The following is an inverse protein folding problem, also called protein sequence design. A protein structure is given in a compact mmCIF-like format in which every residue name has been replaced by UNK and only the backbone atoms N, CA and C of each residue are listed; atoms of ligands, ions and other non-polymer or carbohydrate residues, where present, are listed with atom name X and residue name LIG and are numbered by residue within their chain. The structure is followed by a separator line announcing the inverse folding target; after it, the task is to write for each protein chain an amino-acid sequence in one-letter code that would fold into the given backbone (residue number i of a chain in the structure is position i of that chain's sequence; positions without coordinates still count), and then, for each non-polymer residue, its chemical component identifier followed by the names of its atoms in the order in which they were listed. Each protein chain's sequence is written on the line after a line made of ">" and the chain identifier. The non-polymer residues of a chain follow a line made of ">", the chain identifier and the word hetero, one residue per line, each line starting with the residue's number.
data_IF_796111049464
#
_entry.id   IF_796111049464
#
_cell.length_a   1.000
_cell.length_b   1.000
_cell.length_c   1.000
_cell.angle_alpha   90.00
_cell.angle_beta   90.00
_cell.angle_gamma   90.00
#
_symmetry.space_group_name_H-M   'P 1'
#
loop_
_entity.id
_entity.type
_entity.pdbx_description
1 polymer ?
#
# COMPACT_ATOMS: atom_id res chain seq x y z
N UNK A 1 13.59 8.85 -13.97
CA UNK A 1 12.52 8.01 -13.35
C UNK A 1 10.97 8.32 -14.31
N UNK A 2 10.30 7.33 -14.73
CA UNK A 2 8.81 7.61 -15.18
C UNK A 2 7.79 7.50 -14.50
N UNK A 3 6.77 8.72 -14.67
CA UNK A 3 5.61 8.72 -13.95
C UNK A 3 4.69 8.37 -14.88
N UNK A 4 3.67 7.41 -14.64
CA UNK A 4 2.62 7.02 -15.26
C UNK A 4 1.47 6.97 -15.00
N UNK A 5 0.38 7.85 -15.54
CA UNK A 5 -0.98 8.69 -15.17
C UNK A 5 -0.70 9.96 -14.57
N UNK A 6 0.08 10.63 -15.30
CA UNK A 6 0.87 12.14 -14.46
C UNK A 6 -0.22 12.64 -14.57
N UNK A 7 -1.40 12.73 -14.81
CA UNK A 7 -2.39 14.09 -14.79
C UNK A 7 -1.59 15.09 -15.12
N UNK A 8 -1.74 16.31 -13.97
CA UNK A 8 -1.53 18.09 -14.65
C UNK A 8 0.27 17.87 -13.96
N UNK A 9 0.65 16.77 -13.47
CA UNK A 9 2.38 16.81 -13.22
C UNK A 9 3.00 17.02 -11.90
N UNK A 10 1.86 16.98 -10.87
CA UNK A 10 2.11 17.05 -9.51
C UNK A 10 3.10 16.00 -8.65
N UNK A 11 3.05 14.75 -8.95
CA UNK A 11 3.65 14.03 -9.00
C UNK A 11 5.71 13.79 -9.21
N UNK A 12 5.86 14.64 -10.62
CA UNK A 12 7.28 14.48 -11.11
C UNK A 12 7.56 16.15 -10.81
N UNK A 13 6.61 16.95 -10.28
CA UNK A 13 7.18 18.32 -9.88
C UNK A 13 7.36 18.25 -8.53
N UNK A 14 6.51 17.23 -7.31
CA UNK A 14 7.40 17.14 -5.74
C UNK A 14 8.87 16.37 -6.18
N UNK A 15 8.44 15.47 -7.22
CA UNK A 15 10.18 14.78 -6.92
C UNK A 15 11.23 15.01 -7.31
N UNK A 16 11.43 16.31 -8.06
CA UNK A 16 12.38 17.73 -7.99
C UNK A 16 12.87 17.94 -7.02
N UNK A 17 11.93 17.99 -6.07
CA UNK A 17 12.18 18.63 -4.86
C UNK A 17 13.65 17.71 -3.96
N UNK A 18 13.17 16.12 -4.60
CA UNK A 18 14.05 15.25 -4.26
C UNK A 18 14.93 14.85 -4.59
N UNK A 19 15.46 14.94 -6.19
CA UNK A 19 16.44 14.55 -6.94
C UNK A 19 16.43 15.15 -8.10
N UNK A 20 18.28 15.54 -8.83
CA UNK A 20 17.96 15.87 -9.67
C UNK A 20 17.98 15.28 -11.32
N UNK A 21 17.15 13.93 -11.23
CA UNK A 21 17.31 12.82 -12.45
C UNK A 21 16.17 13.39 -13.12
N UNK A 22 16.63 13.23 -14.70
CA UNK A 22 15.34 13.28 -15.47
C UNK A 22 14.46 12.35 -15.33
N UNK A 23 12.78 13.22 -15.30
CA UNK A 23 11.86 12.48 -15.24
C UNK A 23 11.22 12.66 -16.84
N UNK A 24 10.34 11.62 -17.02
CA UNK A 24 9.67 11.38 -17.94
C UNK A 24 7.69 11.50 -16.95
N UNK A 25 7.11 12.48 -17.72
CA UNK A 25 5.87 11.95 -16.85
C UNK A 25 4.88 11.59 -18.67
N UNK A 26 4.08 10.80 -18.22
CA UNK A 26 3.13 10.00 -19.05
C UNK A 26 1.48 10.36 -19.24
N UNK A 27 1.02 10.95 -20.03
CA UNK A 27 -0.26 11.45 -19.72
C UNK A 27 -1.33 11.02 -20.69
N UNK A 28 -1.92 10.16 -20.52
CA UNK A 28 -3.18 9.99 -22.06
C UNK A 28 -3.82 11.60 -22.35
N UNK A 29 -4.71 12.11 -21.62
CA UNK A 29 -5.18 13.20 -21.93
C UNK A 29 -4.21 14.39 -22.42
N UNK A 30 -4.56 14.47 -23.94
CA UNK A 30 -3.68 15.64 -24.56
C UNK A 30 -3.77 17.08 -23.53
N UNK A 31 -5.22 17.73 -23.18
CA UNK A 31 -5.60 18.42 -22.39
C UNK A 31 -4.94 19.01 -21.25
N UNK A 32 -5.02 17.59 -20.66
CA UNK A 32 -4.61 17.36 -18.81
C UNK A 32 -2.75 17.67 -19.12
N UNK A 33 -1.99 16.89 -20.05
CA UNK A 33 -0.72 16.58 -20.56
C UNK A 33 -0.26 18.23 -20.64
N UNK A 34 -1.36 19.34 -21.45
CA UNK A 34 -0.87 20.39 -21.59
C UNK A 34 -0.38 21.61 -20.28
N UNK A 35 -1.50 21.16 -19.40
CA UNK A 35 -1.57 21.80 -18.18
C UNK A 35 0.09 20.72 -17.46
N UNK A 36 0.47 20.05 -17.52
CA UNK A 36 1.49 19.13 -16.93
C UNK A 36 2.72 20.22 -17.80
N UNK A 37 3.01 20.19 -18.67
CA UNK A 37 3.77 21.40 -19.74
C UNK A 37 3.84 22.43 -19.26
N UNK A 38 2.94 23.06 -18.76
CA UNK A 38 2.90 24.32 -18.37
C UNK A 38 3.50 24.77 -16.83
N UNK A 39 2.89 23.90 -16.03
CA UNK A 39 3.46 23.81 -14.84
C UNK A 39 4.88 23.33 -14.78
N UNK A 40 5.58 22.45 -15.70
CA UNK A 40 6.91 22.21 -15.87
C UNK A 40 7.61 23.62 -16.14
N UNK A 41 6.91 24.04 -17.44
CA UNK A 41 7.80 25.39 -17.58
C UNK A 41 7.61 26.85 -16.61
N UNK A 42 6.40 26.83 -16.04
CA UNK A 42 6.31 27.73 -15.25
C UNK A 42 7.72 27.73 -14.13
N UNK A 43 7.76 26.39 -13.32
CA UNK A 43 8.80 26.07 -12.31
C UNK A 43 10.22 26.16 -13.12
N UNK A 44 10.62 26.23 -14.34
CA UNK A 44 11.42 26.13 -14.86
C UNK A 44 12.53 24.84 -15.08
N UNK A 45 11.22 24.12 -14.91
CA UNK A 45 11.51 22.27 -14.93
C UNK A 45 11.80 21.58 -16.48
N UNK A 46 11.89 21.98 -17.45
CA UNK A 46 11.67 22.03 -18.99
C UNK A 46 12.93 20.96 -18.87
N UNK A 47 14.58 21.10 -18.93
CA UNK A 47 15.28 20.57 -18.70
C UNK A 47 15.34 18.91 -17.99
N UNK A 48 14.50 19.24 -17.09
CA UNK A 48 14.63 17.74 -16.00
C UNK A 48 13.45 17.16 -16.16
N UNK A 49 12.15 17.92 -16.80
CA UNK A 49 11.11 16.88 -16.72
C UNK A 49 10.38 16.79 -18.24
N UNK A 50 10.05 15.85 -18.60
CA UNK A 50 9.78 15.79 -20.00
C UNK A 50 8.39 14.98 -20.59
N UNK A 51 7.38 15.99 -20.59
CA UNK A 51 5.87 15.61 -20.41
C UNK A 51 5.71 14.80 -21.79
N UNK A 52 4.96 13.74 -22.35
CA UNK A 52 4.80 13.17 -23.10
C UNK A 52 3.38 12.53 -22.83
N UNK A 53 2.42 12.25 -24.24
CA UNK A 53 1.44 12.43 -24.46
C UNK A 53 1.12 10.83 -24.78
N UNK A 54 0.81 9.61 -24.71
CA UNK A 54 0.46 8.84 -24.98
C UNK A 54 -0.41 7.46 -24.10
N UNK A 55 -0.61 6.42 -24.82
CA UNK A 55 -1.35 5.50 -24.03
C UNK A 55 -0.55 4.56 -23.27
N UNK A 56 -0.46 4.72 -22.04
CA UNK A 56 0.67 3.47 -21.44
C UNK A 56 0.67 2.30 -21.63
N UNK A 57 -0.69 1.29 -22.00
CA UNK A 57 -0.81 0.17 -22.72
C UNK A 57 -0.17 0.12 -24.33
N UNK A 58 0.30 1.12 -24.97
CA UNK A 58 1.60 1.18 -26.12
C UNK A 58 3.16 1.61 -25.55
N UNK A 59 3.09 1.72 -24.50
CA UNK A 59 4.61 1.85 -23.81
C UNK A 59 5.45 1.17 -24.74
N UNK A 60 5.48 -0.11 -25.14
CA UNK A 60 6.69 -0.93 -25.87
C UNK A 60 6.67 -0.31 -27.07
N UNK A 61 6.32 0.99 -28.20
CA UNK A 61 6.34 1.52 -28.99
C UNK A 61 6.53 2.70 -29.33
N UNK A 62 6.62 3.32 -27.99
CA UNK A 62 6.77 4.90 -27.39
C UNK A 62 8.52 5.05 -26.53
N UNK A 63 8.58 3.54 -26.08
CA UNK A 63 9.99 4.11 -25.27
C UNK A 63 10.58 2.71 -25.30
N UNK A 64 11.95 2.46 -24.80
CA UNK A 64 12.55 0.89 -24.98
C UNK A 64 12.53 0.25 -23.75
N UNK A 65 12.18 -1.42 -23.45
CA UNK A 65 12.47 -1.67 -22.37
C UNK A 65 13.21 -1.66 -21.46
N UNK A 66 13.47 -1.29 -20.42
CA UNK A 66 14.55 -1.63 -18.97
C UNK A 66 15.11 -0.51 -18.78
N UNK A 67 14.53 0.82 -19.02
CA UNK A 67 15.22 2.30 -19.31
C UNK A 67 15.41 2.52 -17.73
N UNK A 68 13.80 2.42 -16.62
CA UNK A 68 13.74 3.55 -15.66
C UNK A 68 14.57 2.72 -14.62
N UNK A 69 14.94 3.46 -13.20
CA UNK A 69 14.96 2.92 -12.04
C UNK A 69 13.88 2.97 -11.23
N UNK A 70 13.18 4.22 -11.48
CA UNK A 70 12.03 4.10 -10.80
C UNK A 70 10.73 4.51 -11.37
N UNK A 71 9.54 3.70 -11.39
CA UNK A 71 8.38 4.41 -11.74
C UNK A 71 7.75 4.75 -10.98
N UNK A 72 6.20 5.72 -11.16
CA UNK A 72 5.79 5.66 -10.27
C UNK A 72 4.20 5.86 -10.95
N UNK A 73 3.28 5.25 -10.52
CA UNK A 73 2.04 5.77 -10.73
C UNK A 73 0.89 5.99 -9.95
N UNK A 74 -0.26 7.05 -9.85
CA UNK A 74 -1.19 7.40 -9.31
C UNK A 74 -2.45 7.10 -10.00
N UNK A 75 -3.14 6.13 -10.61
CA UNK A 75 -4.09 5.63 -11.57
C UNK A 75 -5.39 6.43 -11.24
N UNK A 76 -6.00 6.91 -11.79
CA UNK A 76 -7.11 7.18 -11.90
C UNK A 76 -8.51 6.10 -11.16
N UNK A 77 -8.47 6.05 -10.15
CA UNK A 77 -9.09 4.68 -9.50
C UNK A 77 -10.91 4.80 -9.63
N UNK A 78 -11.08 4.90 -10.80
CA UNK A 78 -13.25 5.29 -10.76
C UNK A 78 -13.13 4.13 -12.15
N UNK A 79 -13.54 3.36 -11.23
CA UNK A 79 -14.43 2.09 -12.01
C UNK A 79 -15.92 1.99 -10.79
N UNK A 80 -16.45 2.29 -11.72
CA UNK A 80 -18.23 2.76 -10.82
C UNK A 80 -18.62 2.43 -9.70
N UNK A 81 -19.04 3.15 -8.98
CA UNK A 81 -20.38 3.28 -7.68
C UNK A 81 -21.04 4.42 -7.48
N UNK A 82 -21.62 5.15 -8.52
CA UNK A 82 -22.85 6.01 -8.61
C UNK A 82 -23.44 6.56 -10.06
N UNK A 83 -24.16 5.36 -10.33
CA UNK A 83 -25.23 5.71 -11.58
C UNK A 83 -25.98 6.50 -10.64
N UNK A 84 -25.64 7.83 -10.70
CA UNK A 84 -26.53 9.16 -10.42
C UNK A 84 -27.43 9.41 -12.27
N UNK A 85 -28.73 9.38 -11.97
CA UNK A 85 -29.82 8.99 -12.71
C UNK A 85 -30.32 10.79 -12.50
N UNK A 86 -29.27 11.92 -13.35
CA UNK A 86 -29.59 13.04 -13.51
C UNK A 86 -28.49 13.56 -14.69
N UNK A 87 -29.46 13.60 -16.22
CA UNK A 87 -29.03 14.67 -17.24
C UNK A 87 -27.88 13.46 -18.26
N UNK A 88 -28.37 13.93 -19.27
CA UNK A 88 -27.36 13.28 -20.36
C UNK A 88 -26.78 14.50 -21.00
N UNK A 89 -25.56 14.59 -20.17
CA UNK A 89 -24.51 15.51 -21.06
C UNK A 89 -23.25 14.99 -21.45
N UNK A 90 -23.78 14.04 -22.85
CA UNK A 90 -23.02 13.75 -23.47
C UNK A 90 -21.18 13.52 -24.09
N UNK A 91 -20.55 12.79 -22.51
CA UNK A 91 -19.58 11.57 -22.90
C UNK A 91 -20.02 10.50 -21.53
N UNK A 92 -20.09 9.54 -22.34
CA UNK A 92 -20.05 8.10 -21.86
C UNK A 92 -18.77 8.11 -21.20
N UNK A 93 -18.75 8.10 -20.03
CA UNK A 93 -17.41 8.50 -19.64
C UNK A 93 -16.55 6.72 -20.16
N UNK A 94 -15.93 7.24 -20.81
CA UNK A 94 -14.26 6.75 -21.13
C UNK A 94 -14.43 5.68 -20.92
N UNK A 95 -15.03 4.58 -21.30
CA UNK A 95 -15.05 3.43 -21.27
C UNK A 95 -14.21 2.40 -21.61
N UNK A 96 -12.69 2.62 -21.26
CA UNK A 96 -11.29 1.69 -21.22
C UNK A 96 -10.24 2.62 -20.33
N UNK A 97 -10.70 3.18 -18.59
CA UNK A 97 -9.50 3.74 -17.82
C UNK A 97 -8.74 2.85 -18.04
N UNK A 98 -6.90 2.74 -18.17
CA UNK A 98 -6.26 1.85 -17.85
C UNK A 98 -6.37 1.06 -16.97
N UNK A 99 -6.51 -0.48 -16.49
CA UNK A 99 -6.41 -1.57 -15.66
C UNK A 99 -4.98 -1.36 -14.97
N UNK A 100 -5.80 -1.67 -13.41
CA UNK A 100 -4.45 -2.11 -12.99
C UNK A 100 -3.25 -2.76 -12.84
N UNK A 101 -3.78 -3.95 -13.99
CA UNK A 101 -3.19 -4.75 -14.97
C UNK A 101 -2.04 -4.46 -15.88
N UNK A 102 -3.13 -3.04 -16.61
CA UNK A 102 -2.06 -2.45 -17.41
C UNK A 102 -0.89 -1.55 -17.01
N UNK A 103 -1.42 -0.83 -15.86
CA UNK A 103 0.18 0.12 -14.98
C UNK A 103 1.23 -1.20 -14.93
N UNK A 104 0.34 -2.20 -14.00
CA UNK A 104 1.68 -2.74 -13.32
C UNK A 104 2.16 -3.43 -15.28
N UNK A 105 1.91 -3.90 -15.89
CA UNK A 105 2.29 -4.46 -17.36
C UNK A 105 3.65 -3.32 -17.95
N UNK A 106 3.27 -1.83 -17.85
CA UNK A 106 3.98 -0.75 -18.76
C UNK A 106 4.55 -0.34 -17.43
N UNK A 107 4.50 -0.41 -16.30
CA UNK A 107 5.80 -0.23 -15.05
C UNK A 107 6.88 -1.07 -15.67
N UNK A 108 6.59 -2.60 -15.15
CA UNK A 108 7.69 -3.57 -15.19
C UNK A 108 8.13 -3.24 -16.74
N UNK A 109 7.58 -3.32 -17.90
CA UNK A 109 8.33 -3.76 -18.99
C UNK A 109 9.15 -2.05 -19.30
N UNK A 110 8.65 -1.00 -18.57
CA UNK A 110 9.83 0.43 -18.48
C UNK A 110 10.96 -0.33 -17.34
N UNK A 111 10.93 -0.35 -15.86
CA UNK A 111 12.04 -0.92 -15.07
C UNK A 111 13.47 -1.69 -15.24
N UNK A 112 14.04 -1.14 -15.76
CA UNK A 112 15.24 -2.18 -15.25
C UNK A 112 14.94 -3.24 -14.22
N UNK A 113 15.75 -4.35 -14.17
CA UNK A 113 15.65 -5.33 -13.30
C UNK A 113 16.39 -4.83 -11.76
N UNK A 114 15.69 -5.23 -10.95
CA UNK A 114 15.86 -4.47 -9.64
C UNK A 114 15.00 -3.15 -9.39
N UNK A 115 14.67 -2.78 -10.46
CA UNK A 115 14.16 -1.25 -10.43
C UNK A 115 12.87 -1.40 -9.71
N UNK A 116 12.42 -0.22 -9.18
CA UNK A 116 11.02 0.03 -8.42
C UNK A 116 10.01 0.71 -8.93
N UNK A 117 8.49 0.19 -8.19
CA UNK A 117 7.47 0.97 -8.79
C UNK A 117 6.69 1.54 -7.58
N UNK A 118 6.66 2.74 -7.43
CA UNK A 118 5.78 2.80 -6.53
C UNK A 118 4.08 3.29 -7.00
N UNK A 119 3.09 2.28 -6.32
CA UNK A 119 1.92 2.74 -6.88
C UNK A 119 1.10 3.07 -5.47
N UNK A 120 0.31 4.20 -5.66
CA UNK A 120 -1.07 4.78 -4.68
C UNK A 120 -2.20 3.81 -5.35
N UNK A 121 -2.83 3.50 -4.44
CA UNK A 121 -4.23 2.68 -4.93
C UNK A 121 -5.25 2.56 -3.31
N UNK A 122 -6.54 2.26 -4.09
CA UNK A 122 -7.49 2.07 -3.13
C UNK A 122 -7.52 0.61 -2.51
N UNK A 123 -7.90 0.89 -0.99
CA UNK A 123 -7.36 -0.42 0.18
C UNK A 123 -8.39 -1.92 -0.66
N UNK A 124 -10.02 -1.37 -1.06
CA UNK A 124 -10.44 -2.25 -1.00
C UNK A 124 -10.50 -3.03 -2.49
N UNK A 125 -9.66 -2.80 -3.25
CA UNK A 125 -9.28 -3.28 -4.51
C UNK A 125 -7.55 -4.18 -4.40
N UNK A 126 -7.02 -3.63 -3.26
CA UNK A 126 -5.71 -4.08 -2.87
C UNK A 126 -5.52 -5.29 -3.52
N UNK A 127 -6.16 -6.47 -3.38
CA UNK A 127 -6.21 -7.57 -3.85
C UNK A 127 -5.85 -8.11 -5.31
N UNK A 128 -6.30 -7.23 -6.15
CA UNK A 128 -5.81 -6.99 -7.60
C UNK A 128 -4.54 -6.32 -7.96
N UNK A 129 -4.17 -5.22 -7.27
CA UNK A 129 -2.76 -4.52 -7.06
C UNK A 129 -1.61 -5.65 -6.89
N UNK A 130 -1.71 -6.64 -6.09
CA UNK A 130 -1.48 -7.61 -5.56
C UNK A 130 -1.07 -8.58 -7.10
N UNK A 131 -2.06 -9.18 -7.50
CA UNK A 131 -2.06 -10.07 -8.59
C UNK A 131 -1.66 -9.43 -10.02
N UNK A 132 -2.22 -8.07 -10.24
CA UNK A 132 -1.55 -7.86 -11.38
C UNK A 132 0.24 -7.61 -10.98
N UNK A 133 0.61 -6.93 -10.06
CA UNK A 133 2.12 -7.16 -9.78
C UNK A 133 3.06 -8.33 -9.59
N UNK A 134 2.47 -9.57 -9.14
CA UNK A 134 2.51 -11.11 -9.60
C UNK A 134 2.61 -11.39 -11.42
N UNK A 135 1.32 -10.50 -11.32
CA UNK A 135 1.55 -11.15 -13.19
C UNK A 135 2.49 -10.73 -13.81
N UNK A 136 2.65 -9.42 -13.93
CA UNK A 136 3.71 -8.71 -14.54
C UNK A 136 5.29 -9.09 -14.09
N UNK A 137 5.77 -9.42 -12.78
CA UNK A 137 6.56 -9.85 -12.30
C UNK A 137 7.46 -8.60 -11.76
N UNK A 138 6.50 -8.03 -11.10
CA UNK A 138 6.94 -7.40 -10.07
C UNK A 138 6.69 -7.89 -8.68
N UNK A 139 7.09 -7.78 -7.91
CA UNK A 139 7.10 -8.66 -6.46
C UNK A 139 7.05 -7.07 -5.12
N UNK A 140 5.95 -7.25 -4.33
CA UNK A 140 5.18 -6.13 -3.61
C UNK A 140 6.72 -6.30 -2.79
N UNK A 141 7.21 -5.23 -2.19
CA UNK A 141 8.16 -5.06 -1.39
C UNK A 141 7.81 -4.25 0.09
N UNK A 142 6.71 -3.11 0.03
CA UNK A 142 6.76 -2.08 0.94
C UNK A 142 5.06 -2.19 1.12
N UNK A 143 4.52 -1.64 2.04
CA UNK A 143 3.37 -1.75 2.15
C UNK A 143 2.73 -0.61 2.85
N UNK A 144 1.94 0.40 2.94
CA UNK A 144 1.52 1.16 3.67
C UNK A 144 0.13 2.19 3.51
N UNK A 145 -0.68 1.83 4.54
CA UNK A 145 -1.93 2.54 4.92
C UNK A 145 -2.22 3.43 5.40
N UNK A 146 -2.75 4.56 4.48
CA UNK A 146 -2.92 5.63 4.48
C UNK A 146 -4.81 6.29 5.19
N UNK A 147 -4.42 6.42 6.87
CA UNK A 147 -5.93 6.71 7.31
C UNK A 147 -6.00 8.31 7.46
N UNK A 148 -7.55 8.77 7.22
CA UNK A 148 -7.71 10.07 7.26
C UNK A 148 -7.51 10.69 8.82
N UNK A 149 -8.03 9.63 9.89
CA UNK A 149 -8.06 10.00 10.70
C UNK A 149 -7.56 8.55 11.71
N UNK A 150 -7.63 8.43 12.97
CA UNK A 150 -6.90 7.22 13.87
C UNK A 150 -7.96 6.27 13.56
N UNK A 151 -9.58 6.65 14.32
CA UNK A 151 -10.69 5.30 13.96
C UNK A 151 -11.38 5.31 12.73
N UNK A 152 -10.75 5.93 11.12
CA UNK A 152 -11.14 5.79 10.52
C UNK A 152 -9.97 4.89 9.60
N UNK A 153 -11.43 3.96 8.99
CA UNK A 153 -10.53 3.09 7.76
C UNK A 153 -9.77 3.61 6.61
N UNK A 154 -8.49 2.95 6.15
CA UNK A 154 -7.28 3.35 5.20
C UNK A 154 -8.41 4.16 3.60
N UNK A 155 -8.27 4.16 3.44
CA UNK A 155 -8.89 5.01 2.38
C UNK A 155 -7.80 4.92 0.77
N UNK A 156 -6.30 5.27 1.10
CA UNK A 156 -5.03 5.03 -0.03
C UNK A 156 -4.15 3.41 1.14
N UNK A 157 -3.77 2.76 0.06
CA UNK A 157 -2.45 2.46 0.23
C UNK A 157 -1.51 2.36 -0.60
N UNK A 158 -0.20 3.02 -0.12
CA UNK A 158 1.10 2.87 -0.56
C UNK A 158 1.31 1.54 -1.21
N UNK A 159 1.78 1.24 -2.12
CA UNK A 159 2.75 -0.27 -2.35
C UNK A 159 4.59 0.16 -3.40
N UNK A 160 5.14 -0.29 -3.03
CA UNK A 160 6.37 0.05 -3.27
C UNK A 160 6.88 -1.69 -3.90
N UNK A 161 6.83 -1.96 -5.47
CA UNK A 161 7.20 -3.05 -6.14
C UNK A 161 8.35 -3.32 -6.52
N UNK A 162 9.26 -4.10 -6.74
CA UNK A 162 10.91 -4.89 -7.41
C UNK A 162 10.89 -5.73 -8.55
N UNK A 163 11.07 -5.14 -9.55
CA UNK A 163 11.55 -5.85 -10.80
C UNK A 163 11.69 -6.82 -10.88
N UNK A 164 11.92 -8.84 -11.01
CA UNK A 164 12.36 -9.71 -10.48
C UNK A 164 13.23 -9.48 -8.86
N UNK A 165 12.26 -9.00 -7.44
CA UNK A 165 12.32 -9.05 -6.76
C UNK A 165 12.54 -10.28 -6.08
N UNK A 166 12.74 -10.63 -4.51
CA UNK A 166 12.90 -12.03 -4.29
C UNK A 166 11.16 -11.69 -3.38
N UNK A 167 11.07 -12.41 -2.77
CA UNK A 167 9.65 -12.68 -1.84
C UNK A 167 9.72 -11.78 -0.42
N UNK A 168 8.64 -11.38 -0.53
CA UNK A 168 8.29 -10.96 0.65
C UNK A 168 7.99 -9.18 0.72
N UNK A 169 6.89 -9.14 1.51
CA UNK A 169 6.43 -7.72 1.96
C UNK A 169 6.61 -7.32 3.44
N UNK A 170 7.01 -6.27 3.63
CA UNK A 170 6.83 -5.68 4.08
C UNK A 170 5.82 -4.18 4.81
N UNK A 171 5.17 -4.43 5.89
CA UNK A 171 4.03 -4.00 5.91
C UNK A 171 4.31 -2.47 6.91
N UNK A 172 4.82 -0.94 6.69
CA UNK A 172 4.42 -0.05 7.31
C UNK A 172 4.18 0.56 8.55
N UNK A 173 4.39 0.90 9.50
CA UNK A 173 2.89 1.72 9.90
C UNK A 173 2.07 2.85 9.46
N UNK A 174 0.88 2.69 9.83
CA UNK A 174 -0.24 3.47 8.80
C UNK A 174 0.33 5.64 8.97
N UNK A 175 -0.15 5.92 8.13
CA UNK A 175 0.03 7.62 8.19
C UNK A 175 -1.29 7.63 8.62
N UNK A 176 -1.48 8.26 9.65
CA UNK A 176 -3.01 9.06 9.72
C UNK A 176 -2.30 10.94 9.52
N UNK A 177 -3.77 11.28 8.46
CA UNK A 177 -3.58 12.29 7.77
C UNK A 177 -4.13 13.19 9.20
N UNK A 178 -5.17 13.35 9.79
CA UNK A 178 -5.27 14.31 10.69
C UNK A 178 -5.68 13.60 12.32
N UNK A 179 -5.46 14.49 13.08
CA UNK A 179 -5.78 14.53 14.56
C UNK A 179 -6.19 15.70 14.63
N UNK A 180 -7.72 15.74 15.35
CA UNK A 180 -8.03 16.74 15.96
C UNK A 180 -7.89 18.37 15.11
N UNK A 181 -8.47 18.00 13.70
CA UNK A 181 -8.58 18.84 12.52
C UNK A 181 -7.19 19.58 12.23
N UNK A 182 -6.19 19.26 12.61
CA UNK A 182 -4.58 19.23 11.99
C UNK A 182 -4.36 18.15 11.97
N UNK A 183 -2.73 19.01 10.63
CA UNK A 183 -1.90 17.52 10.20
C UNK A 183 -1.39 16.85 11.35
N UNK A 184 -1.51 15.41 11.45
CA UNK A 184 -0.43 14.70 12.34
C UNK A 184 1.11 15.07 12.33
N UNK A 185 1.53 14.67 12.90
CA UNK A 185 3.51 14.72 12.92
C UNK A 185 3.78 14.03 11.55
N UNK A 186 2.94 12.56 11.95
CA UNK A 186 3.12 11.27 10.69
C UNK A 186 3.38 11.48 9.46
N UNK A 187 1.91 12.36 9.57
CA UNK A 187 1.61 12.63 8.14
C UNK A 187 2.46 14.22 7.25
N UNK A 188 3.06 15.06 8.17
CA UNK A 188 4.08 15.89 7.84
C UNK A 188 4.87 15.35 7.56
N UNK A 189 5.92 14.56 8.23
CA UNK A 189 7.27 14.06 7.80
C UNK A 189 7.26 13.21 6.64
N UNK A 190 6.32 12.45 6.31
CA UNK A 190 5.83 11.86 5.12
C UNK A 190 5.61 12.78 4.36
N UNK A 191 5.18 13.81 4.00
CA UNK A 191 4.82 15.11 2.93
C UNK A 191 6.07 15.76 2.32
N UNK A 192 7.03 15.67 3.80
CA UNK A 192 7.63 16.53 3.59
C UNK A 192 9.32 16.06 3.78
N UNK A 193 8.52 14.56 3.55
CA UNK A 193 10.17 13.60 3.02
C UNK A 193 11.28 13.17 3.73
N UNK A 194 10.87 13.40 5.40
CA UNK A 194 11.52 12.81 6.09
C UNK A 194 11.74 11.57 6.47
N UNK A 195 13.10 11.14 6.60
CA UNK A 195 13.18 9.58 7.05
C UNK A 195 12.87 9.41 8.43
N UNK A 196 12.31 8.16 9.03
CA UNK A 196 12.48 7.86 10.19
C UNK A 196 12.36 6.93 10.22
N UNK A 197 13.33 5.80 11.60
CA UNK A 197 13.32 4.24 12.14
C UNK A 197 12.37 4.41 12.78
N UNK A 198 11.36 3.12 12.63
CA UNK A 198 10.72 2.60 13.11
C UNK A 198 11.38 1.86 14.03
N UNK A 199 11.49 2.06 15.11
CA UNK A 199 11.91 1.39 16.24
C UNK A 199 10.42 0.58 16.83
N UNK A 200 11.37 -1.12 16.90
CA UNK A 200 10.14 -1.96 17.41
C UNK A 200 9.71 -1.43 18.14
N UNK A 201 8.73 -0.76 18.68
CA UNK A 201 8.10 -0.48 19.74
C UNK A 201 7.03 -1.94 20.45
N UNK A 202 8.46 -2.58 21.85
CA UNK A 202 7.86 -4.03 21.99
C UNK A 202 6.57 -2.88 23.24
N UNK A 203 5.12 -3.79 22.57
CA UNK A 203 4.15 -2.72 23.77
C UNK A 203 4.40 -3.36 24.73
N UNK A 204 5.15 -2.23 25.49
CA UNK A 204 4.86 -2.09 26.87
C UNK A 204 3.44 -1.70 27.51
N UNK A 205 2.51 -2.67 27.46
CA UNK A 205 1.25 -2.70 27.88
C UNK A 205 1.32 -3.24 29.00
N UNK A 206 1.19 -2.79 30.45
CA UNK A 206 0.58 -3.53 31.56
C UNK A 206 -0.50 -4.43 31.37
N UNK A 207 -0.45 -5.61 30.30
CA UNK A 207 -1.56 -6.25 30.13
C UNK A 207 -2.13 -7.20 31.45
N UNK A 208 -3.36 -7.21 31.64
CA UNK A 208 -4.08 -8.33 32.36
C UNK A 208 -3.35 -9.33 32.51
N UNK A 209 -2.41 -10.17 33.63
CA UNK A 209 -2.11 -11.30 32.92
C UNK A 209 -3.45 -12.41 32.64
N UNK A 210 -3.27 -12.99 31.42
CA UNK A 210 -3.92 -13.91 30.99
C UNK A 210 -3.01 -15.36 30.40
N UNK A 211 -3.46 -16.19 30.91
CA UNK A 211 -2.72 -17.44 30.47
C UNK A 211 -2.74 -18.11 29.58
N UNK A 212 -2.61 -19.22 28.88
CA UNK A 212 -2.71 -20.29 28.04
C UNK A 212 -1.93 -21.19 28.64
N UNK A 213 -2.79 -22.42 28.95
CA UNK A 213 -2.25 -23.59 30.07
C UNK A 213 -2.37 -24.66 28.86
N UNK A 214 -1.77 -25.47 29.23
CA UNK A 214 -1.40 -26.96 28.43
C UNK A 214 -1.67 -28.18 29.46
N UNK A 215 -2.83 -28.91 29.81
CA UNK A 215 -3.20 -30.00 30.75
C UNK A 215 -2.71 -30.98 29.77
N UNK A 216 -2.18 -31.98 30.26
CA UNK A 216 -2.18 -34.00 29.99
C UNK A 216 -2.84 -34.56 30.92
N UNK A 217 -3.97 -35.09 30.36
CA UNK A 217 -4.78 -36.03 30.53
C UNK A 217 -4.47 -37.30 30.68
N UNK A 218 -4.91 -37.72 31.88
CA UNK A 218 -5.05 -39.67 32.24
C UNK A 218 -4.72 -40.35 31.23
N UNK A 219 -5.15 -40.59 29.75
CA UNK A 219 -5.90 -40.87 28.49
C UNK A 219 -4.51 -40.27 27.57
N UNK A 220 -3.51 -40.21 28.39
CA UNK A 220 -2.64 -39.41 27.05
C UNK A 220 -2.89 -37.99 26.12
N UNK A 221 -4.31 -37.98 26.33
CA UNK A 221 -4.58 -36.61 25.66
C UNK A 221 -3.82 -34.95 26.09
N UNK A 222 -3.79 -33.95 25.39
CA UNK A 222 -4.01 -32.77 25.40
C UNK A 222 -5.11 -31.83 25.53
N UNK A 223 -5.00 -31.14 26.59
CA UNK A 223 -6.29 -30.36 26.63
C UNK A 223 -5.58 -28.67 26.83
N UNK A 224 -6.17 -27.62 25.73
CA UNK A 224 -5.40 -26.28 26.34
C UNK A 224 -6.68 -25.60 26.91
N UNK A 225 -5.98 -24.54 27.28
CA UNK A 225 -7.63 -23.84 27.94
C UNK A 225 -6.62 -22.63 28.34
N UNK A 226 -7.51 -21.58 28.24
CA UNK A 226 -7.55 -19.74 28.60
C UNK A 226 -8.00 -19.69 29.69
N UNK A 227 -7.40 -18.86 30.74
CA UNK A 227 -7.58 -18.33 32.40
C UNK A 227 -6.91 -17.24 32.37
N UNK A 228 -7.57 -16.03 33.33
CA UNK A 228 -6.90 -15.16 34.06
C UNK A 228 -6.34 -15.63 35.28
N UNK A 229 -6.86 -16.20 35.97
CA UNK A 229 -5.99 -16.94 36.73
C UNK A 229 -6.12 -18.53 36.89
N UNK A 230 -4.78 -19.16 36.42
CA UNK A 230 -4.43 -20.67 35.72
C UNK A 230 -4.82 -21.43 37.45
N UNK A 231 -4.35 -21.08 38.36
CA UNK A 231 -4.68 -22.20 39.64
C UNK A 231 -5.82 -22.08 40.08
N UNK A 232 -6.91 -21.01 39.82
CA UNK A 232 -8.12 -21.02 40.43
C UNK A 232 -9.33 -21.72 39.04
N UNK A 233 -8.62 -21.53 37.78
CA UNK A 233 -9.63 -22.72 36.70
C UNK A 233 -8.65 -24.16 36.94
N UNK A 234 -8.06 -24.20 37.07
CA UNK A 234 -7.33 -25.98 37.48
C UNK A 234 -7.92 -26.31 38.57
N UNK A 235 -8.56 -25.74 39.61
CA UNK A 235 -8.86 -26.10 40.83
C UNK A 235 -10.84 -26.51 40.60
N UNK A 236 -10.88 -25.63 39.38
CA UNK A 236 -12.26 -25.91 38.74
C UNK A 236 -12.51 -27.39 38.38
N UNK A 237 -11.24 -27.50 37.04
CA UNK A 237 -11.14 -29.10 36.58
C UNK A 237 -11.32 -30.07 37.68
N UNK A 238 -10.37 -29.46 38.83
CA UNK A 238 -10.25 -30.77 39.73
C UNK A 238 -11.55 -31.27 40.32
N UNK A 239 -12.24 -30.04 40.89
CA UNK A 239 -13.37 -30.37 41.29
C UNK A 239 -15.05 -30.67 40.44
N UNK A 240 -14.26 -30.93 38.86
CA UNK A 240 -15.23 -31.44 38.57
C UNK A 240 -16.16 -30.34 38.30
N UNK A 241 -15.97 -28.94 38.11
CA UNK A 241 -17.15 -27.73 37.95
C UNK A 241 -16.97 -27.72 36.63
N UNK A 242 -15.91 -27.73 35.70
CA UNK A 242 -15.57 -27.96 34.63
C UNK A 242 -15.71 -28.85 33.67
N UNK A 243 -15.10 -28.85 32.38
CA UNK A 243 -15.46 -29.81 31.32
C UNK A 243 -14.11 -30.86 32.23
N UNK A 244 -14.94 -32.19 32.43
CA UNK A 244 -14.43 -32.89 33.51
C UNK A 244 -13.36 -33.41 32.79
N UNK A 245 -11.68 -33.27 33.27
CA UNK A 245 -10.72 -33.46 32.82
C UNK A 245 -9.87 -33.45 34.34
N UNK A 246 -9.20 -35.17 34.22
CA UNK A 246 -7.99 -35.30 35.03
C UNK A 246 -7.00 -34.69 35.04
N UNK A 247 -6.18 -34.11 35.64
CA UNK A 247 -4.66 -33.63 34.91
C UNK A 247 -3.94 -34.13 35.90
N UNK A 248 -3.03 -34.53 35.76
CA UNK A 248 -1.56 -35.26 36.39
C UNK A 248 -0.68 -34.34 36.61
N UNK A 249 -0.23 -33.65 35.04
CA UNK A 249 0.73 -32.31 35.25
C UNK A 249 0.31 -31.51 34.47
N UNK A 250 0.51 -30.15 35.08
CA UNK A 250 1.01 -28.76 34.52
C UNK A 250 2.01 -28.06 33.94
N UNK A 251 1.68 -27.94 32.77
CA UNK A 251 3.08 -26.94 32.13
C UNK A 251 2.57 -25.66 32.04
N UNK A 252 3.23 -24.85 32.64
CA UNK A 252 2.63 -23.12 32.13
C UNK A 252 4.02 -22.62 31.09
N UNK A 253 3.71 -22.10 30.20
CA UNK A 253 4.36 -21.03 29.38
C UNK A 253 3.87 -19.62 28.91
#
# INVERSE_FOLDING_TARGET
>A
MLDLCSGNGVVPLVLTMRSEVPITAVEIQADVADMAKRSVQMNGLTEQIDVRVFDLKTIKDEMPHGTFDVVTCNPPYYQDSLKNDAKPFTIARHEEACTIYDVAQAAAYALKHKGKAAFVFRPERIHELFQACATAGLEPKRLQYIHPKQEAQANIVLLEAVKGGKHGVTTLPPVFVYENGEHTTSFTRAYEGESFAYERIQCKVKRRSHFVYMLECKDGSYYTGYARDVWARLKMHIEGKGQSIHVDEVHLR
#
